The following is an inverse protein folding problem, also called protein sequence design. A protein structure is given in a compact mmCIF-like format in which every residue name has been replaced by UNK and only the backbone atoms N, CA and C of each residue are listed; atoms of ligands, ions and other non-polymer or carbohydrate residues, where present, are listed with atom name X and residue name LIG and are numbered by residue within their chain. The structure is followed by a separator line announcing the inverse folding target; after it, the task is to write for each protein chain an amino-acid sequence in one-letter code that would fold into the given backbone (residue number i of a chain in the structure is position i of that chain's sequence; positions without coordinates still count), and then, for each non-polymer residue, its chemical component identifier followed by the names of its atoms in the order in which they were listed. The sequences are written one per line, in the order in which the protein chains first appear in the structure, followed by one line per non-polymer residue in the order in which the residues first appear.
data_IF_390410999800
#
_entry.id   IF_390410999800
#
_cell.length_a   1.000
_cell.length_b   1.000
_cell.length_c   1.000
_cell.angle_alpha   90.00
_cell.angle_beta   90.00
_cell.angle_gamma   90.00
#
_symmetry.space_group_name_H-M   'P 1'
#
loop_
_entity.id
_entity.type
_entity.pdbx_description
1 polymer ?
#
# COMPACT_ATOMS: atom_id res chain seq x y z
N UNK A 1 -8.63 -9.06 -1.39
CA UNK A 1 -9.91 -8.84 -1.55
C UNK A 1 -10.27 -8.76 0.00
N UNK A 2 -9.19 -9.24 1.14
CA UNK A 2 -9.39 -9.11 2.17
C UNK A 2 -9.14 -7.84 2.72
N UNK A 3 -8.32 -7.24 1.95
CA UNK A 3 -7.87 -5.49 2.09
C UNK A 3 -9.48 -4.41 2.37
N UNK A 4 -10.20 -4.95 0.84
CA UNK A 4 -10.88 -4.30 0.60
C UNK A 4 -12.45 -4.88 1.55
N UNK A 5 -12.32 -5.63 2.35
CA UNK A 5 -13.35 -6.43 3.05
C UNK A 5 -13.15 -5.73 4.65
N UNK A 6 -11.62 -5.32 5.21
CA UNK A 6 -11.57 -4.81 6.40
C UNK A 6 -11.07 -6.11 7.15
N UNK A 7 -10.60 -7.35 6.46
CA UNK A 7 -9.97 -8.30 7.27
C UNK A 7 -8.49 -8.14 7.81
N UNK A 8 -8.08 -8.05 8.51
CA UNK A 8 -6.64 -8.53 8.89
C UNK A 8 -5.96 -9.49 7.94
N UNK A 9 -4.68 -8.73 7.35
CA UNK A 9 -3.75 -9.49 6.34
C UNK A 9 -2.29 -8.81 6.29
N UNK A 10 -1.54 -9.33 6.47
CA UNK A 10 -0.15 -9.03 6.57
C UNK A 10 0.70 -9.67 4.90
N UNK A 11 0.22 -10.43 4.26
CA UNK A 11 0.53 -10.71 2.54
C UNK A 11 1.67 -9.54 1.90
N UNK A 12 0.87 -8.52 1.83
CA UNK A 12 2.08 -6.95 1.39
C UNK A 12 3.11 -7.33 1.97
N UNK A 13 3.29 -7.33 3.69
CA UNK A 13 4.67 -7.13 4.33
C UNK A 13 5.67 -8.59 4.03
N UNK A 14 4.90 -9.68 3.59
CA UNK A 14 5.60 -10.81 3.29
C UNK A 14 6.36 -10.55 2.11
N UNK A 15 5.55 -10.09 0.66
CA UNK A 15 5.42 -9.30 -0.56
C UNK A 15 7.00 -8.51 -0.17
N UNK A 16 6.77 -7.29 0.23
CA UNK A 16 8.20 -6.26 0.04
C UNK A 16 9.43 -6.86 1.18
N UNK A 17 9.28 -7.99 2.05
CA UNK A 17 10.21 -8.73 2.68
C UNK A 17 11.12 -9.39 1.57
N UNK A 18 10.31 -9.98 0.84
CA UNK A 18 10.64 -10.94 -0.80
C UNK A 18 11.78 -10.35 -1.31
N UNK A 19 11.64 -8.76 -1.26
CA UNK A 19 12.34 -8.00 -2.31
C UNK A 19 13.55 -7.51 -1.41
N UNK A 20 13.43 -6.88 -0.28
CA UNK A 20 14.32 -6.68 0.79
C UNK A 20 15.47 -7.74 1.25
N UNK A 21 14.69 -9.10 1.20
CA UNK A 21 15.80 -10.36 1.22
C UNK A 21 16.51 -10.30 0.38
N UNK A 22 16.10 -10.25 -0.84
CA UNK A 22 16.82 -10.38 -2.67
C UNK A 22 18.58 -9.79 -2.66
N UNK A 23 17.42 -7.99 -1.96
CA UNK A 23 18.74 -7.16 -2.01
C UNK A 23 20.13 -7.62 -1.06
N UNK A 24 19.78 -7.73 -0.09
CA UNK A 24 20.42 -8.31 1.47
C UNK A 24 21.29 -9.80 0.81
N UNK A 25 20.78 -10.28 0.09
CA UNK A 25 21.39 -12.06 -0.54
C UNK A 25 22.56 -11.09 -1.09
N UNK A 26 22.30 -10.23 -1.98
CA UNK A 26 23.34 -9.58 -3.01
C UNK A 26 24.39 -8.97 -2.20
N UNK A 27 24.19 -8.96 -0.92
CA UNK A 27 25.33 -7.56 -0.05
C UNK A 27 24.59 -6.38 -0.78
N UNK A 28 23.56 -5.53 -1.27
CA UNK A 28 23.24 -4.56 -1.11
C UNK A 28 22.69 -3.79 0.14
N UNK A 29 23.20 -2.72 0.55
CA UNK A 29 22.25 -2.17 1.72
C UNK A 29 21.08 -1.42 1.31
N UNK A 30 19.58 -1.89 1.54
CA UNK A 30 18.67 -0.90 1.04
C UNK A 30 18.47 -0.14 2.03
N UNK A 31 17.75 1.17 1.70
CA UNK A 31 17.62 2.39 2.26
C UNK A 31 15.79 2.53 1.66
N UNK A 32 14.63 1.73 2.86
CA UNK A 32 13.25 1.77 2.36
C UNK A 32 12.50 3.34 3.03
N UNK A 33 12.18 3.92 1.92
CA UNK A 33 11.75 5.67 1.52
C UNK A 33 10.40 5.10 1.59
N UNK A 34 9.75 6.12 2.35
CA UNK A 34 7.97 5.77 2.45
C UNK A 34 7.24 6.96 2.66
N UNK A 35 6.53 7.38 1.59
CA UNK A 35 5.58 8.75 1.88
C UNK A 35 5.03 8.95 3.66
N UNK A 36 5.11 10.53 3.36
CA UNK A 36 4.30 11.21 4.66
C UNK A 36 3.24 11.48 4.59
N UNK A 37 3.19 13.48 4.04
CA UNK A 37 1.92 14.12 4.44
C UNK A 37 1.93 14.65 2.97
N UNK A 38 0.42 14.62 2.96
CA UNK A 38 -0.19 14.89 1.49
C UNK A 38 0.43 16.42 1.19
N UNK A 39 0.92 16.49 0.25
CA UNK A 39 1.02 17.65 -0.48
C UNK A 39 -0.10 18.82 -0.85
N UNK A 40 0.06 19.66 -0.34
CA UNK A 40 -1.69 20.68 -0.58
C UNK A 40 -1.88 20.72 -2.10
N UNK A 41 -0.67 20.83 -3.08
CA UNK A 41 -0.80 20.91 -4.41
C UNK A 41 -1.56 19.64 -4.94
N UNK A 42 -1.32 18.41 -4.57
CA UNK A 42 -2.14 17.21 -4.72
C UNK A 42 -4.00 17.05 -4.49
N UNK A 43 -4.15 18.11 -3.55
CA UNK A 43 -5.14 17.96 -2.68
C UNK A 43 -6.39 17.08 -3.84
N UNK A 44 -6.61 17.77 -4.95
CA UNK A 44 -8.16 17.16 -5.68
C UNK A 44 -7.60 16.01 -5.84
N UNK A 45 -5.94 15.88 -6.45
CA UNK A 45 -5.61 14.25 -7.04
C UNK A 45 -6.12 13.66 -6.05
N UNK A 46 -5.68 13.58 -4.89
CA UNK A 46 -5.91 12.71 -3.90
C UNK A 46 -7.68 12.45 -3.45
N UNK A 47 -8.03 13.21 -3.96
CA UNK A 47 -9.92 13.41 -3.51
C UNK A 47 -10.52 12.66 -4.63
N UNK A 48 -9.93 12.83 -6.05
CA UNK A 48 -10.25 12.07 -6.70
C UNK A 48 -9.89 10.52 -6.78
N UNK A 49 -8.67 10.25 -6.31
CA UNK A 49 -8.08 8.76 -6.18
C UNK A 49 -9.09 8.42 -5.14
N UNK A 50 -9.34 9.05 -4.15
CA UNK A 50 -10.48 8.56 -2.91
C UNK A 50 -11.95 7.96 -3.17
N UNK A 51 -12.23 9.00 -4.26
CA UNK A 51 -13.55 8.70 -4.78
C UNK A 51 -13.66 7.09 -5.45
N UNK A 52 -12.86 7.17 -6.46
CA UNK A 52 -12.63 6.41 -7.47
C UNK A 52 -12.69 4.65 -6.58
N UNK A 53 -11.83 4.80 -5.64
CA UNK A 53 -11.30 4.05 -4.84
C UNK A 53 -12.95 3.43 -3.85
N UNK A 54 -13.51 4.54 -3.50
CA UNK A 54 -15.22 3.83 -3.06
C UNK A 54 -15.86 3.52 -3.65
N UNK A 55 -15.75 3.97 -5.21
CA UNK A 55 -16.57 3.81 -5.98
C UNK A 55 -17.06 2.05 -5.92
N UNK A 56 -15.02 1.94 -6.47
CA UNK A 56 -14.61 0.57 -6.79
C UNK A 56 -15.57 -0.34 -5.66
N UNK A 57 -15.33 -0.03 -4.33
CA UNK A 57 -15.16 -0.71 -3.28
C UNK A 57 -17.09 -0.86 -3.14
N UNK A 58 -17.69 0.21 -3.64
CA UNK A 58 -19.34 -0.21 -3.38
C UNK A 58 -19.54 -0.94 -4.61
N UNK A 59 -19.06 -0.49 -6.02
CA UNK A 59 -19.45 -1.70 -7.03
C UNK A 59 -18.99 -3.02 -6.33
N UNK A 60 -17.98 -3.52 -6.43
CA UNK A 60 -17.46 -4.59 -5.94
C UNK A 60 -18.10 -5.47 -5.26
N UNK A 61 -18.76 -4.61 -3.80
CA UNK A 61 -19.90 -5.25 -3.01
C UNK A 61 -20.84 -5.61 -3.29
N UNK A 62 -21.51 -4.79 -4.57
CA UNK A 62 -22.90 -5.40 -5.15
C UNK A 62 -22.65 -6.60 -6.53
N UNK A 63 -21.29 -6.29 -7.02
CA UNK A 63 -21.05 -7.65 -7.64
C UNK A 63 -21.13 -9.04 -7.05
N UNK A 64 -20.39 -8.49 -5.89
CA UNK A 64 -20.50 -9.77 -4.80
C UNK A 64 -21.53 -10.31 -4.48
N UNK A 65 -22.62 -9.69 -4.39
CA UNK A 65 -23.83 -9.89 -3.97
C UNK A 65 -24.99 -10.63 -4.91
N UNK A 66 -24.27 -10.26 -6.50
CA UNK A 66 -24.99 -10.75 -7.37
C UNK A 66 -24.20 -12.05 -8.04
N UNK A 67 -23.40 -12.78 -7.00
CA UNK A 67 -22.40 -13.73 -7.12
C UNK A 67 -21.26 -13.57 -8.40
N UNK A 68 -21.21 -12.62 -9.02
CA UNK A 68 -19.87 -11.92 -9.70
C UNK A 68 -18.87 -12.05 -8.94
N UNK A 69 -17.86 -13.22 -9.09
CA UNK A 69 -17.19 -13.68 -7.72
C UNK A 69 -16.02 -12.42 -8.38
N UNK A 70 -15.83 -13.21 -9.66
CA UNK A 70 -14.53 -12.65 -10.18
C UNK A 70 -14.60 -10.80 -10.75
N UNK A 71 -15.39 -10.12 -11.10
CA UNK A 71 -15.72 -9.34 -11.56
C UNK A 71 -15.48 -8.36 -9.98
N UNK A 72 -15.71 -8.36 -8.76
CA UNK A 72 -16.11 -7.87 -7.67
C UNK A 72 -14.81 -8.21 -7.01
N UNK A 73 -13.19 -9.19 -7.33
CA UNK A 73 -12.46 -9.05 -7.39
C UNK A 73 -11.34 -8.01 -7.75
N UNK A 74 -11.85 -7.82 -9.05
CA UNK A 74 -10.79 -6.53 -10.04
C UNK A 74 -11.78 -5.40 -9.28
N UNK A 75 -12.55 -5.08 -9.04
CA UNK A 75 -13.14 -4.14 -7.96
C UNK A 75 -12.24 -4.06 -7.12
N UNK A 76 -12.65 -4.55 -6.37
CA UNK A 76 -11.64 -4.79 -4.55
C UNK A 76 -10.28 -4.65 -4.90
N UNK A 77 -9.56 -5.28 -6.43
CA UNK A 77 -8.28 -4.95 -6.29
C UNK A 77 -7.99 -3.22 -6.21
N UNK A 78 -8.56 -2.83 -7.16
CA UNK A 78 -9.00 -0.83 -7.85
C UNK A 78 -9.56 -0.23 -6.53
N UNK A 79 -9.88 -1.06 -5.99
CA UNK A 79 -10.40 -0.13 -4.49
C UNK A 79 -9.10 -0.39 -3.41
N UNK A 80 -7.82 -0.57 -3.24
CA UNK A 80 -6.86 -0.85 -2.29
C UNK A 80 -6.92 0.70 -2.43
N UNK A 81 -6.96 1.16 -0.61
CA UNK A 81 -5.80 2.07 0.23
C UNK A 81 -4.27 1.85 0.47
N UNK A 82 -3.27 2.40 0.40
CA UNK A 82 -2.63 1.92 1.53
C UNK A 82 -2.33 3.28 2.30
N UNK A 83 -2.26 2.50 3.31
CA UNK A 83 -2.41 3.56 4.38
C UNK A 83 -1.10 3.72 5.56
N UNK A 84 -0.53 4.61 6.23
CA UNK A 84 0.49 4.38 7.45
C UNK A 84 0.34 3.84 7.98
N UNK A 85 -0.57 3.18 8.55
CA UNK A 85 -0.84 1.87 9.91
C UNK A 85 0.13 0.71 8.55
N UNK A 86 -0.45 0.07 7.18
CA UNK A 86 0.48 -0.51 6.22
C UNK A 86 1.68 -1.01 6.50
N UNK A 87 2.24 0.77 5.95
CA UNK A 87 3.32 1.20 5.57
C UNK A 87 4.35 0.72 6.85
N UNK A 88 4.09 1.20 8.05
CA UNK A 88 4.46 1.25 9.19
C UNK A 88 4.52 -0.27 10.04
N UNK A 89 3.83 -1.54 9.79
CA UNK A 89 4.14 -2.61 9.60
C UNK A 89 5.30 -3.33 8.66
N UNK A 90 5.50 -2.50 6.80
CA UNK A 90 6.35 -3.07 6.53
C UNK A 90 8.10 -2.71 7.11
N UNK A 91 7.73 -1.13 7.66
CA UNK A 91 8.85 -0.45 8.23
C UNK A 91 9.22 -1.36 9.20
N UNK A 92 8.44 -2.08 10.30
CA UNK A 92 8.82 -2.78 11.64
C UNK A 92 9.75 -3.90 11.27
N UNK A 93 9.32 -4.44 9.93
CA UNK A 93 9.72 -6.04 9.49
C UNK A 93 11.05 -5.57 8.63
N UNK A 94 11.19 -4.85 8.18
CA UNK A 94 12.42 -4.27 7.57
C UNK A 94 13.39 -3.87 8.57
N UNK A 95 13.26 -3.62 9.46
CA UNK A 95 13.97 -2.45 10.95
C UNK A 95 14.44 -3.93 11.69
N UNK A 96 13.76 -4.86 11.56
CA UNK A 96 14.04 -6.42 12.38
C UNK A 96 14.59 -6.80 11.89
N UNK A 97 15.34 -6.76 10.52
CA UNK A 97 16.06 -7.69 9.72
C UNK A 97 17.50 -6.39 9.58
N UNK A 98 17.25 -4.85 10.32
CA UNK A 98 18.29 -4.10 10.78
C UNK A 98 18.17 -3.54 9.26
N UNK A 99 17.68 -3.54 8.49
CA UNK A 99 17.08 -2.55 7.09
C UNK A 99 16.72 -0.98 7.76
N UNK A 100 17.61 -0.04 7.47
CA UNK A 100 17.38 1.42 7.71
C UNK A 100 15.51 1.87 6.99
N UNK A 101 15.15 2.74 7.60
CA UNK A 101 13.59 2.74 7.00
C UNK A 101 13.40 4.63 7.36
N UNK A 102 13.07 5.28 6.16
CA UNK A 102 13.02 6.53 6.57
C UNK A 102 11.58 7.33 6.28
N UNK A 103 10.92 7.81 6.77
CA UNK A 103 9.64 8.23 5.87
C UNK A 103 9.96 9.92 5.86
N UNK A 104 9.92 10.10 4.27
CA UNK A 104 10.03 11.66 3.91
C UNK A 104 8.65 12.42 4.59
N UNK A 105 9.02 14.03 5.01
CA UNK A 105 7.94 15.07 5.47
C UNK A 105 6.83 14.66 5.04
N UNK A 106 7.04 14.53 2.69
CA UNK A 106 6.07 14.63 2.27
C UNK A 106 6.06 13.50 0.95
N UNK A 107 6.13 13.83 -0.02
CA UNK A 107 6.23 12.39 -0.80
C UNK A 107 7.85 12.48 -1.18
N UNK A 108 7.94 10.72 -1.20
CA UNK A 108 9.18 9.87 -1.21
C UNK A 108 9.83 10.37 -2.41
N UNK A 109 9.47 10.83 -3.69
CA UNK A 109 10.24 11.02 -4.71
C UNK A 109 10.64 11.90 -4.63
N UNK A 110 10.66 13.32 -3.60
CA UNK A 110 11.12 13.91 -3.67
C UNK A 110 12.71 13.93 -2.12
N UNK A 111 12.52 12.87 -1.75
CA UNK A 111 13.49 12.33 -0.72
C UNK A 111 14.23 11.49 -1.13
N UNK A 112 13.70 10.63 -2.32
CA UNK A 112 14.88 9.61 -3.24
C UNK A 112 15.60 10.60 -4.35
N UNK A 113 15.54 11.63 -4.60
CA UNK A 113 16.12 12.92 -5.77
C UNK A 113 17.23 12.82 -4.91
#
# INVERSE_FOLDING_TARGET
EKLAKGEPTDKYVGFCMKFVNMLLSHGIKPILVFDGCTLPSKKEVEKSRRERRQANLLKGKQLLREGKVSEARECFTRSVNITHVMAHKVIKAARSQGVDCLVAPYEADAQLA
#
